data_IF_038640467016
#
_entry.id   IF_038640467016
#
_cell.length_a   1.000
_cell.length_b   1.000
_cell.length_c   1.000
_cell.angle_alpha   90.00
_cell.angle_beta   90.00
_cell.angle_gamma   90.00
#
_symmetry.space_group_name_H-M   'P 1'
#
loop_
_entity.id
_entity.type
_entity.pdbx_description
1 polymer ?
#
# COMPACT_ATOMS: atom_id res chain seq x y z
N UNK A 1 -17.38 14.81 -20.09
CA UNK A 1 -16.62 15.26 -19.95
C UNK A 1 -16.28 16.58 -19.69
N UNK A 2 -16.76 17.30 -18.74
CA UNK A 2 -16.73 19.10 -17.83
C UNK A 2 -18.00 19.24 -18.44
N UNK A 3 -19.00 19.13 -17.73
CA UNK A 3 -20.20 19.85 -17.58
C UNK A 3 -20.28 20.70 -16.08
N UNK A 4 -20.18 21.24 -15.68
CA UNK A 4 -20.35 22.39 -14.31
C UNK A 4 -19.63 21.63 -13.14
N UNK A 5 -18.76 22.64 -12.36
CA UNK A 5 -18.47 22.47 -11.32
C UNK A 5 -17.60 21.40 -11.07
N UNK A 6 -16.79 20.88 -12.15
CA UNK A 6 -16.07 19.26 -11.65
C UNK A 6 -17.09 18.22 -11.08
N UNK A 7 -18.26 18.46 -11.55
CA UNK A 7 -19.19 17.39 -10.16
C UNK A 7 -18.66 15.91 -11.10
N UNK A 8 -18.35 15.85 -12.91
CA UNK A 8 -18.21 14.67 -12.70
C UNK A 8 -17.11 13.72 -12.92
N UNK A 9 -16.16 14.43 -12.38
CA UNK A 9 -14.37 13.99 -12.08
C UNK A 9 -14.88 13.99 -10.17
N UNK A 10 -15.60 14.30 -9.74
CA UNK A 10 -15.76 14.02 -8.51
C UNK A 10 -16.70 12.92 -8.10
N UNK A 11 -18.00 12.36 -8.91
CA UNK A 11 -18.34 11.59 -8.95
C UNK A 11 -17.21 9.88 -9.52
N UNK A 12 -16.75 10.51 -10.68
CA UNK A 12 -15.59 9.34 -10.73
C UNK A 12 -14.56 8.94 -10.16
N UNK A 13 -14.04 10.03 -9.19
CA UNK A 13 -13.14 10.00 -8.48
C UNK A 13 -13.54 8.88 -6.64
N UNK A 14 -14.99 9.63 -6.71
CA UNK A 14 -15.68 9.10 -5.27
C UNK A 14 -15.88 7.10 -5.68
N UNK A 15 -16.13 7.05 -6.87
CA UNK A 15 -16.23 5.80 -7.44
C UNK A 15 -14.78 4.76 -7.60
N UNK A 16 -13.65 5.03 -7.27
CA UNK A 16 -12.84 4.66 -6.51
C UNK A 16 -12.42 3.64 -5.20
N UNK A 17 -12.37 2.60 -5.09
CA UNK A 17 -12.26 1.52 -4.11
C UNK A 17 -11.35 2.52 -3.49
N UNK A 18 -12.30 2.84 -2.26
CA UNK A 18 -11.16 3.25 -0.89
C UNK A 18 -10.66 2.67 0.18
N UNK A 19 -9.37 2.38 0.67
CA UNK A 19 -8.96 1.17 1.90
C UNK A 19 -8.35 -0.02 1.00
N UNK A 20 -8.58 -0.92 2.12
CA UNK A 20 -7.36 -2.34 1.59
C UNK A 20 -8.80 -3.07 0.66
N UNK A 21 -8.30 -3.43 -0.18
CA UNK A 21 -8.65 -4.03 -1.52
C UNK A 21 -8.59 -5.45 -1.78
N UNK A 22 -6.82 -6.07 -0.86
CA UNK A 22 -5.84 -6.74 -1.11
C UNK A 22 -5.15 -7.42 -0.01
N UNK A 23 -4.77 -8.34 -0.07
CA UNK A 23 -3.49 -8.61 1.53
C UNK A 23 -2.69 -7.85 1.55
N UNK A 24 -1.95 -7.43 2.72
CA UNK A 24 -1.15 -6.57 3.18
C UNK A 24 -0.50 -7.39 4.28
N UNK A 25 -0.29 -8.75 4.54
CA UNK A 25 -0.12 -9.75 5.74
C UNK A 25 1.23 -9.39 6.13
N UNK A 26 2.27 -9.07 5.24
CA UNK A 26 3.89 -9.16 5.43
C UNK A 26 4.14 -7.41 5.84
N UNK A 27 3.37 -6.57 5.16
CA UNK A 27 3.45 -5.08 5.58
C UNK A 27 2.68 -4.79 7.28
N UNK A 28 1.70 -5.66 7.63
CA UNK A 28 1.31 -5.99 9.63
C UNK A 28 1.73 -6.36 10.56
N UNK A 29 2.64 -7.04 9.65
CA UNK A 29 3.52 -8.13 10.91
C UNK A 29 4.23 -7.04 12.14
N UNK A 30 4.20 -7.47 13.07
CA UNK A 30 4.51 -5.92 14.68
C UNK A 30 6.05 -5.92 13.81
N UNK A 31 7.02 -6.63 13.36
CA UNK A 31 8.64 -6.46 12.96
C UNK A 31 8.66 -5.21 11.81
N UNK A 32 7.35 -4.83 11.22
CA UNK A 32 8.01 -4.52 9.81
C UNK A 32 6.63 -2.91 10.28
N UNK A 33 5.84 -2.62 11.48
CA UNK A 33 5.19 -1.37 11.88
C UNK A 33 5.63 -0.72 11.65
N UNK A 34 6.93 -0.59 12.09
CA UNK A 34 8.12 0.38 12.72
C UNK A 34 8.87 1.15 11.15
N UNK A 35 8.36 0.08 10.22
CA UNK A 35 8.81 0.27 8.83
C UNK A 35 8.37 0.95 7.87
N UNK A 36 6.64 1.34 8.52
CA UNK A 36 6.05 2.28 7.89
C UNK A 36 5.32 3.47 8.37
N UNK A 37 5.98 4.37 7.66
CA UNK A 37 5.71 5.93 8.09
C UNK A 37 4.33 6.02 8.34
N UNK A 38 3.12 5.88 7.86
CA UNK A 38 1.51 6.04 8.12
C UNK A 38 1.23 4.48 7.98
N UNK A 39 0.73 3.58 9.32
CA UNK A 39 -0.18 2.28 9.27
C UNK A 39 -1.52 1.94 8.69
N UNK A 40 -2.27 3.42 7.99
CA UNK A 40 -3.26 3.17 7.21
C UNK A 40 -2.54 3.15 5.34
N UNK A 41 -1.10 3.59 5.17
CA UNK A 41 -1.17 3.45 4.06
C UNK A 41 0.70 2.45 3.95
N UNK A 42 0.30 1.22 3.49
CA UNK A 42 1.41 0.10 3.20
C UNK A 42 0.74 -1.08 2.46
N UNK A 43 2.20 -1.99 2.00
CA UNK A 43 2.19 -2.37 0.80
C UNK A 43 1.60 -3.66 0.60
N UNK A 44 0.70 -3.71 -0.35
CA UNK A 44 0.20 -4.89 -0.58
C UNK A 44 1.17 -6.12 -0.69
N UNK A 45 0.81 -7.08 -0.93
CA UNK A 45 1.46 -8.44 -0.59
C UNK A 45 2.08 -8.87 -2.13
N UNK A 46 1.35 -8.65 -3.00
CA UNK A 46 0.94 -9.41 -4.56
C UNK A 46 1.96 -8.39 -5.26
N UNK A 47 2.47 -6.94 -5.05
CA UNK A 47 2.96 -6.13 -5.82
C UNK A 47 4.32 -5.35 -4.99
N UNK A 48 4.41 -5.77 -3.64
CA UNK A 48 4.88 -5.00 -2.94
C UNK A 48 6.71 -5.87 -3.39
N UNK A 49 8.03 -4.65 -3.38
CA UNK A 49 8.88 -5.19 -3.58
C UNK A 49 9.92 -5.84 -2.46
N UNK A 50 10.43 -7.05 -2.81
CA UNK A 50 10.76 -7.82 -1.62
C UNK A 50 12.51 -7.47 -1.72
N UNK A 51 12.88 -7.15 -0.79
CA UNK A 51 14.45 -6.98 -0.68
C UNK A 51 15.23 -8.34 -0.56
N UNK A 52 16.22 -8.28 -0.84
CA UNK A 52 17.22 -9.34 -0.42
C UNK A 52 17.60 -9.78 1.39
N UNK A 53 16.94 -11.20 1.54
CA UNK A 53 17.03 -11.23 3.27
C UNK A 53 18.51 -11.27 4.34
N UNK A 54 18.44 -10.52 4.65
CA UNK A 54 19.92 -10.39 5.35
C UNK A 54 19.57 -11.58 6.50
N UNK A 55 20.83 -12.43 6.58
CA UNK A 55 20.93 -13.13 7.65
C UNK A 55 20.96 -13.19 9.16
N UNK A 56 20.17 -13.68 9.92
CA UNK A 56 19.69 -13.62 11.22
C UNK A 56 18.62 -12.43 11.20
N UNK A 57 18.19 -11.98 10.41
CA UNK A 57 16.75 -10.65 10.43
C UNK A 57 15.95 -11.00 9.50
N UNK A 58 14.44 -12.02 9.89
CA UNK A 58 13.81 -12.44 9.48
C UNK A 58 12.30 -11.39 8.82
N UNK A 59 12.86 -10.19 8.95
CA UNK A 59 11.83 -8.95 8.75
C UNK A 59 12.53 -7.80 7.57
N UNK A 60 13.98 -8.65 7.33
CA UNK A 60 14.80 -7.53 6.32
C UNK A 60 14.61 -7.89 4.88
N UNK A 61 13.03 -8.48 4.26
CA UNK A 61 12.89 -8.29 3.14
C UNK A 61 11.51 -7.31 2.36
N UNK A 62 11.75 -6.83 3.76
CA UNK A 62 10.47 -6.11 3.64
C UNK A 62 10.38 -4.22 3.45
N UNK A 63 10.28 -3.67 2.55
CA UNK A 63 10.39 -2.55 2.46
C UNK A 63 8.62 -2.06 2.20
N UNK A 64 8.13 -0.85 2.78
CA UNK A 64 7.03 -0.64 1.96
C UNK A 64 6.85 -0.02 0.83
N UNK A 65 6.71 -0.38 -0.32
CA UNK A 65 6.86 0.04 -1.86
C UNK A 65 6.63 -1.40 -2.24
N UNK A 66 5.54 -0.70 -3.71
CA UNK A 66 4.95 -1.36 -4.14
C UNK A 66 5.28 -1.31 -6.02
N UNK A 67 5.60 -2.02 -7.01
CA UNK A 67 5.79 -1.99 -8.30
C UNK A 67 4.17 -1.31 -8.86
N UNK A 68 4.43 -0.17 -9.77
CA UNK A 68 3.05 0.10 -10.48
C UNK A 68 3.44 -0.23 -12.33
#
# INVERSE_FOLDING_TARGET
MKTSDSYGFKEEYESFFEGQSASWDVAKKDQNRTKNRYGNIIAYDHSRVILQPVEDDPSSDYINANYI
#
